data_IF_530532443197
#
_entry.id   IF_530532443197
#
_cell.length_a   1.000
_cell.length_b   1.000
_cell.length_c   1.000
_cell.angle_alpha   90.00
_cell.angle_beta   90.00
_cell.angle_gamma   90.00
#
_symmetry.space_group_name_H-M   'P 1'
#
loop_
_entity.id
_entity.type
_entity.pdbx_description
1 polymer ?
#
# COMPACT_ATOMS: atom_id res chain seq x y z
N UNK A 1 -16.45 7.05 5.56
CA UNK A 1 -15.91 7.19 4.67
C UNK A 1 -14.61 6.17 4.54
N UNK A 2 -13.83 5.88 5.33
CA UNK A 2 -12.67 5.13 5.44
C UNK A 2 -13.49 3.55 5.04
N UNK A 3 -14.54 3.29 5.43
CA UNK A 3 -15.03 1.79 4.79
C UNK A 3 -15.25 1.74 3.47
N UNK A 4 -15.42 2.99 2.48
CA UNK A 4 -15.36 2.69 1.38
C UNK A 4 -13.59 2.75 0.52
N UNK A 5 -13.66 3.10 1.19
CA UNK A 5 -11.55 3.10 0.78
C UNK A 5 -10.99 1.74 1.20
N UNK A 6 -11.64 0.85 2.60
CA UNK A 6 -11.18 -0.23 2.50
C UNK A 6 -12.09 -1.00 1.83
N UNK A 7 -13.06 -0.69 1.54
CA UNK A 7 -14.21 -1.92 0.52
C UNK A 7 -13.09 -1.52 -1.30
N UNK A 8 -12.64 -0.60 -1.26
CA UNK A 8 -11.64 -0.39 -2.88
C UNK A 8 -10.25 -1.33 -2.48
N UNK A 9 -9.76 -1.40 -1.20
CA UNK A 9 -8.66 -1.84 -0.83
C UNK A 9 -8.26 -3.61 -1.03
N UNK A 10 -9.83 -3.81 -0.73
CA UNK A 10 -9.67 -5.79 -0.36
C UNK A 10 -10.72 -6.04 -1.33
N UNK A 11 -11.78 -5.39 -2.23
CA UNK A 11 -12.40 -5.81 -2.99
C UNK A 11 -11.99 -5.56 -4.48
N UNK A 12 -10.60 -4.72 -4.38
CA UNK A 12 -10.24 -4.74 -6.12
C UNK A 12 -10.82 -3.71 -7.10
N UNK A 13 -12.41 -3.47 -6.34
CA UNK A 13 -13.22 -2.58 -7.38
C UNK A 13 -12.75 -0.29 -6.75
N UNK A 14 -13.53 0.50 -7.55
CA UNK A 14 -13.49 1.67 -6.84
C UNK A 14 -14.38 1.79 -6.07
N UNK A 15 -13.66 2.59 -5.04
CA UNK A 15 -14.67 3.01 -3.51
C UNK A 15 -15.73 4.00 -4.28
N UNK A 16 -16.82 4.49 -3.65
CA UNK A 16 -17.29 5.26 -3.97
C UNK A 16 -18.19 5.86 -2.76
N UNK A 17 -18.20 7.41 -2.53
CA UNK A 17 -19.03 7.85 -1.72
C UNK A 17 -19.36 9.33 -2.11
N UNK A 18 -20.23 9.43 -1.40
CA UNK A 18 -21.06 10.57 -1.70
C UNK A 18 -21.80 11.80 -0.86
N UNK A 19 -21.01 12.72 -0.65
CA UNK A 19 -21.30 13.84 0.16
C UNK A 19 -22.01 15.13 -0.53
N UNK A 20 -22.95 15.61 0.51
CA UNK A 20 -23.31 16.77 0.55
C UNK A 20 -22.98 17.98 0.18
N UNK A 21 -23.37 19.13 -0.60
CA UNK A 21 -22.82 20.24 -0.82
C UNK A 21 -21.88 20.93 0.74
N UNK A 22 -21.18 21.69 0.75
CA UNK A 22 -20.32 22.26 1.87
C UNK A 22 -19.73 20.96 3.21
N UNK A 23 -20.95 20.85 4.36
CA UNK A 23 -19.93 20.25 5.01
C UNK A 23 -19.71 18.96 4.58
N UNK A 24 -20.66 17.95 4.05
CA UNK A 24 -20.48 16.85 3.28
C UNK A 24 -19.24 16.38 2.74
N UNK A 25 -18.79 18.00 1.94
CA UNK A 25 -17.47 17.62 0.66
C UNK A 25 -16.38 17.87 2.51
N UNK A 26 -16.23 18.47 3.26
CA UNK A 26 -15.49 19.01 4.04
C UNK A 26 -15.26 17.33 5.18
N UNK A 27 -16.36 16.71 5.40
CA UNK A 27 -16.05 15.10 5.95
C UNK A 27 -15.57 14.17 5.30
N UNK A 28 -15.55 14.25 3.87
CA UNK A 28 -14.80 13.32 3.01
C UNK A 28 -13.64 13.73 2.47
N UNK A 29 -12.95 14.93 3.46
CA UNK A 29 -11.46 14.91 2.66
C UNK A 29 -10.54 13.57 2.88
N UNK A 30 -10.53 13.35 4.99
CA UNK A 30 -10.18 12.66 5.65
C UNK A 30 -9.95 10.77 4.36
N UNK A 31 -11.19 10.48 4.14
CA UNK A 31 -11.48 9.07 3.27
C UNK A 31 -10.54 9.47 1.94
N UNK A 32 -10.52 10.49 1.05
CA UNK A 32 -10.05 10.90 0.03
C UNK A 32 -8.51 10.68 0.17
N UNK A 33 -7.81 11.96 1.42
CA UNK A 33 -6.84 12.05 1.53
C UNK A 33 -6.26 9.95 2.12
N UNK A 34 -6.74 9.14 2.50
CA UNK A 34 -6.46 8.02 2.87
C UNK A 34 -6.26 7.32 1.67
N UNK A 35 -7.67 7.41 0.77
CA UNK A 35 -7.17 6.25 -0.12
C UNK A 35 -6.00 7.65 -1.68
N UNK A 36 -5.56 8.55 -1.16
CA UNK A 36 -4.23 8.85 -2.18
C UNK A 36 -2.93 8.50 -1.75
N UNK A 37 -2.82 8.42 -0.06
CA UNK A 37 -1.80 7.90 0.14
C UNK A 37 -1.82 6.41 -0.25
N UNK A 38 -2.63 5.55 0.10
CA UNK A 38 -2.58 4.52 -0.47
C UNK A 38 -2.78 4.03 -1.97
N UNK A 39 -2.79 5.17 -2.95
CA UNK A 39 -2.98 5.00 -4.36
C UNK A 39 -4.86 3.80 -4.64
N UNK A 40 -5.21 3.99 -4.31
CA UNK A 40 -6.70 3.62 -3.78
C UNK A 40 -7.46 4.00 -4.50
N UNK A 41 -8.00 3.49 -5.96
CA UNK A 41 -9.40 3.81 -7.11
C UNK A 41 -10.78 4.20 -6.04
N UNK A 42 -10.45 5.43 -5.97
CA UNK A 42 -11.54 5.96 -5.33
C UNK A 42 -12.29 7.25 -5.99
N UNK A 43 -13.38 7.41 -6.05
CA UNK A 43 -14.84 8.39 -6.37
C UNK A 43 -15.32 9.17 -5.50
N UNK A 44 -14.94 10.15 -5.45
CA UNK A 44 -15.64 11.07 -3.87
C UNK A 44 -16.45 11.87 -5.30
N UNK A 45 -18.63 11.91 -5.04
CA UNK A 45 -19.30 12.50 -5.40
C UNK A 45 -19.65 13.69 -4.31
N UNK A 46 -19.24 14.56 -5.06
CA UNK A 46 -19.62 16.40 -4.30
C UNK A 46 -21.12 16.94 -4.48
N UNK A 47 -21.97 17.17 -3.93
CA UNK A 47 -23.00 17.66 -4.23
C UNK A 47 -22.34 19.23 -4.14
N UNK A 48 -23.31 20.47 -4.57
CA UNK A 48 -22.96 21.49 -4.45
C UNK A 48 -25.03 22.37 -4.79
N UNK A 49 -24.84 23.54 -4.92
CA UNK A 49 -26.21 24.22 -4.96
C UNK A 49 -26.34 24.65 -6.69
N UNK A 50 -27.90 24.45 -6.78
CA UNK A 50 -28.41 24.64 -7.75
C UNK A 50 -27.44 25.75 -8.80
N UNK A 51 -26.99 25.60 -9.94
CA UNK A 51 -26.13 26.80 -10.49
C UNK A 51 -26.72 27.85 -10.53
N UNK A 52 -27.52 28.45 -10.62
CA UNK A 52 -28.34 29.52 -10.36
C UNK A 52 -27.96 30.68 -9.23
N UNK A 53 -27.75 29.50 -8.29
CA UNK A 53 -26.75 29.64 -6.75
C UNK A 53 -25.76 29.81 -6.51
N UNK A 54 -24.82 29.83 -7.13
CA UNK A 54 -23.25 29.44 -7.41
C UNK A 54 -22.59 31.01 -7.22
N UNK A 55 -21.94 30.90 -6.06
CA UNK A 55 -21.15 32.61 -6.02
C UNK A 55 -22.14 33.53 -5.40
N UNK A 56 -23.43 33.35 -4.66
CA UNK A 56 -24.19 33.83 -4.11
C UNK A 56 -24.45 33.87 -2.47
N UNK A 57 -23.26 33.10 -2.32
CA UNK A 57 -23.41 32.79 -0.52
C UNK A 57 -24.25 32.08 -0.12
N UNK A 58 -24.67 31.61 -0.57
CA UNK A 58 -26.23 30.46 -0.60
C UNK A 58 -25.69 29.08 0.52
N UNK A 59 -26.72 29.09 1.62
CA UNK A 59 -26.59 28.11 2.47
C UNK A 59 -25.68 26.71 1.99
N UNK A 60 -24.75 26.38 2.85
CA UNK A 60 -23.51 25.68 2.72
C UNK A 60 -22.89 25.81 1.17
N UNK A 61 -22.89 26.96 0.84
CA UNK A 61 -22.08 26.57 -0.43
C UNK A 61 -20.47 27.44 0.20
N UNK A 62 -20.01 26.62 -0.75
CA UNK A 62 -17.86 25.96 -0.65
C UNK A 62 -17.36 26.48 -1.72
N UNK A 63 -16.45 26.90 -2.38
CA UNK A 63 -15.61 26.42 -3.04
C UNK A 63 -14.85 25.14 -3.07
N UNK A 64 -15.65 24.02 -3.04
CA UNK A 64 -15.10 22.77 -2.60
C UNK A 64 -13.57 21.31 -3.30
N UNK A 65 -13.92 22.55 -4.31
CA UNK A 65 -13.07 21.66 -5.26
C UNK A 65 -11.26 22.02 -5.32
N UNK A 66 -10.80 23.25 -4.40
CA UNK A 66 -9.59 23.44 -4.32
C UNK A 66 -8.89 22.52 -2.86
N UNK A 67 -10.01 22.30 -2.01
CA UNK A 67 -9.74 21.34 -1.19
C UNK A 67 -8.58 20.30 -1.60
N UNK A 68 -9.13 19.85 -3.18
CA UNK A 68 -8.84 18.06 -3.36
C UNK A 68 -8.11 18.44 -4.34
N UNK A 69 -7.09 19.69 -4.78
CA UNK A 69 -6.27 19.32 -5.67
C UNK A 69 -4.97 18.85 -5.31
N UNK A 70 -4.83 19.35 -4.04
CA UNK A 70 -2.98 18.56 -3.69
C UNK A 70 -3.45 16.76 -3.94
N UNK A 71 -4.36 16.32 -3.80
CA UNK A 71 -4.66 14.62 -3.73
C UNK A 71 -5.30 13.71 -4.84
N UNK A 72 -6.50 14.58 -5.54
CA UNK A 72 -7.22 13.99 -6.35
C UNK A 72 -6.57 13.87 -7.82
N UNK A 73 -6.62 12.61 -8.41
CA UNK A 73 -6.05 12.51 -9.48
C UNK A 73 -6.79 12.96 -10.61
N UNK A 74 -7.93 13.34 -10.42
CA UNK A 74 -9.30 14.13 -11.09
C UNK A 74 -10.34 14.71 -10.05
N UNK A 75 -10.29 15.97 -10.72
CA UNK A 75 -11.11 16.69 -9.95
C UNK A 75 -11.96 17.93 -10.82
N UNK A 76 -13.05 17.51 -10.93
CA UNK A 76 -14.10 18.64 -11.68
C UNK A 76 -15.63 18.94 -11.11
N UNK A 77 -15.57 20.32 -11.41
CA UNK A 77 -17.48 20.24 -11.44
C UNK A 77 -18.14 19.85 -12.75
N UNK A 78 -19.23 19.59 -12.91
CA UNK A 78 -20.02 19.51 -13.96
C UNK A 78 -20.62 20.99 -14.18
N UNK A 79 -20.29 21.24 -15.45
CA UNK A 79 -20.91 22.03 -16.17
C UNK A 79 -22.56 22.64 -16.33
N UNK A 80 -22.71 21.44 -16.95
CA UNK A 80 -24.35 20.88 -17.92
C UNK A 80 -24.60 19.49 -17.46
N UNK A 81 -25.95 19.38 -17.17
CA UNK A 81 -26.38 17.37 -17.38
C UNK A 81 -25.87 16.66 -17.86
N UNK A 82 -25.74 16.85 -19.30
CA UNK A 82 -25.34 16.32 -20.54
C UNK A 82 -23.69 15.76 -20.50
N UNK A 83 -23.34 16.33 -19.45
CA UNK A 83 -21.47 16.37 -19.17
C UNK A 83 -21.35 14.98 -18.05
N UNK A 84 -22.82 14.98 -17.39
CA UNK A 84 -22.59 14.16 -15.81
C UNK A 84 -21.97 12.72 -16.44
N UNK A 85 -22.95 11.64 -16.99
CA UNK A 85 -22.17 10.94 -18.15
C UNK A 85 -20.88 10.35 -18.08
N UNK A 86 -20.34 11.38 -19.11
CA UNK A 86 -18.74 11.57 -19.39
C UNK A 86 -17.72 11.74 -18.50
N UNK A 87 -18.30 12.60 -17.62
CA UNK A 87 -17.48 13.13 -16.52
C UNK A 87 -17.35 11.81 -15.52
N UNK A 88 -18.44 11.04 -14.72
CA UNK A 88 -18.12 9.94 -14.54
C UNK A 88 -17.59 8.57 -14.70
N UNK A 89 -17.62 8.64 -16.11
CA UNK A 89 -16.62 7.54 -16.60
C UNK A 89 -14.98 7.82 -16.73
N UNK A 90 -15.03 8.99 -17.01
CA UNK A 90 -13.28 9.96 -16.88
C UNK A 90 -12.99 10.10 -15.22
N UNK A 91 -13.76 10.05 -14.66
CA UNK A 91 -13.35 10.05 -13.37
C UNK A 91 -12.71 8.34 -12.58
N UNK A 92 -13.55 7.97 -13.29
CA UNK A 92 -13.43 6.52 -12.83
C UNK A 92 -12.39 5.85 -13.84
N UNK A 93 -12.02 5.92 -14.69
CA UNK A 93 -10.85 5.87 -15.53
C UNK A 93 -9.46 6.64 -14.82
N UNK A 94 -9.83 7.73 -14.40
CA UNK A 94 -8.45 8.30 -13.74
C UNK A 94 -8.39 7.51 -12.59
N UNK A 95 -9.05 7.43 -12.16
CA UNK A 95 -9.31 6.46 -10.49
C UNK A 95 -8.53 5.60 -10.56
N UNK A 96 -9.08 4.70 -11.92
CA UNK A 96 -8.26 3.11 -11.99
C UNK A 96 -7.34 3.47 -12.77
N UNK A 97 -6.24 3.88 -13.55
CA UNK A 97 -5.61 3.78 -14.23
C UNK A 97 -4.33 4.74 -13.55
N UNK A 98 -4.79 5.60 -12.88
CA UNK A 98 -3.73 6.33 -11.91
C UNK A 98 -3.59 6.41 -10.61
N UNK A 99 -4.36 4.89 -10.28
CA UNK A 99 -4.37 4.34 -9.28
C UNK A 99 -4.57 5.88 -8.37
N UNK A 100 -5.64 6.56 -7.48
CA UNK A 100 -5.86 7.47 -6.73
C UNK A 100 -7.67 8.19 -6.44
N UNK A 101 -7.70 9.13 -5.73
CA UNK A 101 -9.23 9.42 -5.63
C UNK A 101 -8.93 10.59 -6.86
N UNK A 102 -10.70 9.90 -7.50
CA UNK A 102 -11.45 11.33 -8.27
C UNK A 102 -12.82 11.75 -8.00
N UNK A 103 -12.48 13.42 -7.67
CA UNK A 103 -13.53 13.84 -7.39
C UNK A 103 -14.52 14.45 -8.55
N UNK A 104 -15.60 14.51 -8.33
CA UNK A 104 -17.26 14.88 -8.99
C UNK A 104 -17.72 15.77 -8.63
N UNK A 105 -17.84 17.09 -8.77
CA UNK A 105 -18.55 18.07 -8.13
C UNK A 105 -19.93 18.77 -8.56
N UNK A 106 -21.18 17.69 -8.32
CA UNK A 106 -22.43 17.93 -8.75
C UNK A 106 -23.59 18.93 -8.84
N UNK A 107 -23.92 19.81 -9.23
CA UNK A 107 -24.83 21.08 -9.03
C UNK A 107 -26.22 20.12 -8.64
N UNK A 108 -27.21 20.10 -7.75
CA UNK A 108 -27.84 19.48 -7.42
C UNK A 108 -29.22 19.43 -8.51
N UNK A 109 -29.36 20.94 -9.20
CA UNK A 109 -30.40 20.93 -9.91
C UNK A 109 -30.48 19.89 -11.32
N UNK A 110 -29.49 19.87 -11.59
CA UNK A 110 -28.90 18.33 -12.18
C UNK A 110 -29.68 17.21 -12.30
N UNK A 111 -29.85 16.82 -10.61
CA UNK A 111 -30.46 15.68 -10.87
C UNK A 111 -32.00 15.57 -11.28
N UNK A 112 -32.60 16.84 -11.62
CA UNK A 112 -34.03 16.89 -11.94
C UNK A 112 -34.08 17.15 -13.33
N UNK A 113 -32.82 17.15 -14.04
CA UNK A 113 -33.00 17.23 -16.03
C UNK A 113 -33.12 15.69 -16.72
N UNK A 114 -33.60 15.84 -17.50
CA UNK A 114 -33.30 14.55 -18.09
C UNK A 114 -32.29 14.76 -19.48
N UNK A 115 -31.87 13.67 -19.69
CA UNK A 115 -30.68 13.78 -20.57
C UNK A 115 -31.24 12.57 -21.37
N UNK A 116 -30.51 12.38 -22.83
CA UNK A 116 -30.04 11.33 -24.05
C UNK A 116 -29.40 10.34 -23.40
N UNK A 117 -30.40 9.27 -23.20
CA UNK A 117 -29.28 8.07 -23.08
C UNK A 117 -28.27 7.80 -24.17
N UNK A 118 -28.89 8.05 -25.03
CA UNK A 118 -27.70 7.63 -26.20
C UNK A 118 -26.72 8.74 -26.55
N UNK A 119 -26.83 9.56 -26.03
CA UNK A 119 -25.20 10.45 -25.86
C UNK A 119 -24.49 9.98 -24.85
N UNK A 120 -24.12 8.71 -24.11
CA UNK A 120 -23.30 8.65 -23.61
C UNK A 120 -23.02 6.53 -23.88
N UNK A 121 -22.27 6.62 -24.53
CA UNK A 121 -21.52 4.82 -24.46
C UNK A 121 -20.59 4.52 -23.37
N UNK A 122 -20.67 4.43 -22.20
CA UNK A 122 -20.36 3.39 -21.26
C UNK A 122 -19.03 2.83 -21.83
N UNK A 123 -18.01 2.94 -21.69
CA UNK A 123 -16.52 2.48 -22.29
C UNK A 123 -16.50 0.84 -21.82
N UNK A 124 -17.04 0.68 -20.43
CA UNK A 124 -16.91 0.03 -19.44
C UNK A 124 -15.09 -0.90 -19.20
N UNK A 125 -14.05 0.27 -20.38
CA UNK A 125 -12.64 -0.31 -20.44
C UNK A 125 -12.06 -0.40 -19.21
N UNK A 126 -12.41 1.05 -18.52
CA UNK A 126 -11.54 1.49 -17.72
C UNK A 126 -11.19 -0.42 -16.35
N UNK A 127 -12.10 -1.00 -16.04
CA UNK A 127 -11.68 -2.28 -15.22
C UNK A 127 -10.75 -2.38 -16.13
N UNK A 128 -10.17 -2.40 -16.90
CA UNK A 128 -9.23 -3.39 -18.01
C UNK A 128 -7.76 -2.22 -18.28
N UNK A 129 -7.69 -0.71 -17.84
CA UNK A 129 -7.19 0.43 -17.67
C UNK A 129 -5.77 -0.16 -17.21
N UNK A 130 -5.75 -1.02 -16.30
CA UNK A 130 -4.26 -1.08 -15.31
C UNK A 130 -3.89 -2.50 -15.65
N UNK A 131 -2.45 -2.15 -16.95
CA UNK A 131 -1.94 -3.37 -16.97
C UNK A 131 -0.36 -2.77 -16.49
N UNK A 132 -0.34 -3.60 -15.57
CA UNK A 132 1.31 -3.58 -14.99
C UNK A 132 2.61 -2.96 -16.35
N UNK A 133 3.50 -2.17 -16.40
CA UNK A 133 4.74 -2.09 -17.00
C UNK A 133 5.38 -3.67 -17.91
N UNK A 134 5.74 -3.55 -18.81
CA UNK A 134 6.83 -4.53 -18.85
C UNK A 134 7.92 -4.83 -18.31
N UNK A 135 8.31 -6.28 -17.56
CA UNK A 135 9.58 -5.54 -16.94
C UNK A 135 10.92 -5.33 -17.98
N UNK A 136 12.08 -4.55 -17.41
CA UNK A 136 13.14 -4.68 -18.10
C UNK A 136 14.12 -5.93 -17.52
N UNK A 137 14.14 -6.58 -19.15
CA UNK A 137 14.72 -7.88 -18.69
C UNK A 137 16.18 -7.55 -18.44
N UNK A 138 16.94 -5.90 -18.65
CA UNK A 138 18.38 -5.78 -18.27
C UNK A 138 18.59 -5.68 -17.14
N UNK A 139 17.13 -5.02 -16.40
CA UNK A 139 17.24 -4.43 -14.81
C UNK A 139 17.24 -5.90 -14.10
N UNK A 140 16.15 -6.56 -14.49
CA UNK A 140 16.06 -7.86 -13.63
C UNK A 140 17.36 -8.68 -13.80
N UNK A 141 18.21 -8.88 -15.07
CA UNK A 141 19.48 -9.30 -14.95
C UNK A 141 20.63 -8.69 -14.24
N UNK A 142 20.77 -7.54 -14.07
CA UNK A 142 21.57 -6.83 -12.91
C UNK A 142 21.07 -6.71 -11.18
N UNK A 143 19.56 -7.16 -11.44
CA UNK A 143 19.18 -7.72 -10.00
C UNK A 143 19.63 -8.71 -9.84
N UNK A 144 19.42 -9.92 -10.40
CA UNK A 144 20.18 -11.13 -10.04
C UNK A 144 21.37 -11.16 -10.03
N UNK A 145 22.27 -10.37 -10.83
CA UNK A 145 23.54 -10.75 -10.43
C UNK A 145 24.14 -10.08 -9.50
N UNK A 146 23.52 -8.65 -8.74
CA UNK A 146 23.66 -8.51 -7.48
C UNK A 146 23.23 -9.10 -6.32
N UNK A 147 22.12 -9.91 -6.62
CA UNK A 147 22.06 -10.74 -5.39
C UNK A 147 22.98 -11.90 -5.45
N UNK A 148 23.11 -12.23 -6.56
CA UNK A 148 23.93 -13.52 -6.49
C UNK A 148 25.18 -13.47 -6.17
N UNK A 149 25.87 -12.12 -5.71
CA UNK A 149 27.43 -11.96 -5.50
C UNK A 149 26.67 -11.11 -3.23
N UNK A 150 25.71 -11.10 -3.16
CA UNK A 150 25.57 -10.68 -2.07
C UNK A 150 25.88 -11.39 -0.48
N UNK A 151 26.67 -11.23 0.05
CA UNK A 151 27.06 -11.73 1.34
C UNK A 151 25.91 -11.73 2.79
N UNK A 152 25.36 -10.91 2.65
CA UNK A 152 23.92 -10.72 3.54
C UNK A 152 22.85 -9.86 2.71
N UNK A 153 22.20 -10.41 2.10
CA UNK A 153 21.08 -10.43 1.19
C UNK A 153 19.83 -9.72 2.32
N UNK A 154 19.02 -8.64 2.28
CA UNK A 154 17.52 -8.79 2.82
C UNK A 154 16.46 -8.39 1.72
N UNK A 155 15.26 -9.23 1.45
CA UNK A 155 14.28 -8.30 1.04
C UNK A 155 13.11 -7.51 1.78
N UNK A 156 13.03 -6.63 1.34
CA UNK A 156 11.92 -5.81 1.78
C UNK A 156 10.68 -5.66 1.65
N UNK A 157 9.72 -6.19 1.62
CA UNK A 157 8.81 -6.29 0.86
C UNK A 157 7.69 -5.34 1.69
N UNK A 158 6.62 -4.06 0.88
CA UNK A 158 6.39 -3.62 0.75
C UNK A 158 4.66 -3.63 0.20
N UNK A 159 3.97 -2.90 0.54
CA UNK A 159 2.23 -2.83 0.12
C UNK A 159 2.18 -3.69 -1.39
N UNK A 160 2.86 -2.91 -2.13
CA UNK A 160 2.70 -2.93 -3.42
C UNK A 160 3.44 -4.95 -3.79
N UNK A 161 4.18 -5.65 -2.47
CA UNK A 161 4.00 -7.00 -2.64
C UNK A 161 3.32 -7.93 -1.75
N UNK A 162 2.20 -7.68 -1.40
CA UNK A 162 0.82 -8.02 -0.48
C UNK A 162 0.50 -8.91 -1.29
N UNK A 163 0.20 -9.30 -2.72
CA UNK A 163 -0.36 -10.16 -3.07
C UNK A 163 0.54 -11.83 -4.10
N UNK A 164 2.06 -11.40 -3.38
CA UNK A 164 3.21 -11.96 -3.99
C UNK A 164 4.09 -12.79 -3.00
N UNK A 165 3.16 -12.69 -1.94
CA UNK A 165 3.74 -13.14 -0.27
C UNK A 165 4.51 -14.70 -0.88
N UNK A 166 3.63 -15.82 -1.19
CA UNK A 166 4.22 -17.01 -1.69
C UNK A 166 5.66 -16.99 -2.47
N UNK A 167 5.93 -16.37 -3.80
CA UNK A 167 6.85 -16.21 -4.36
C UNK A 167 7.92 -15.68 -4.04
N UNK A 168 7.99 -14.16 -2.88
CA UNK A 168 8.49 -13.92 -2.12
C UNK A 168 8.82 -14.23 -1.53
N UNK A 169 8.63 -15.20 -0.46
CA UNK A 169 9.30 -16.44 0.45
C UNK A 169 9.47 -17.54 -0.46
N UNK A 170 9.58 -17.73 -1.88
CA UNK A 170 10.21 -19.21 -2.87
C UNK A 170 11.39 -18.08 -3.22
N UNK A 171 11.52 -16.85 -3.14
CA UNK A 171 13.07 -16.49 -3.69
C UNK A 171 13.71 -16.13 -2.27
N UNK A 172 13.04 -15.54 -1.34
CA UNK A 172 14.23 -15.54 0.41
C UNK A 172 14.87 -17.18 0.40
N UNK A 173 13.82 -18.01 0.38
CA UNK A 173 14.06 -19.82 0.54
C UNK A 173 15.71 -19.79 -0.60
N UNK A 174 15.48 -19.43 -1.47
CA UNK A 174 16.42 -19.89 -2.90
C UNK A 174 17.83 -18.72 -2.73
N UNK A 175 17.58 -17.62 -1.89
CA UNK A 175 18.56 -16.88 -1.98
C UNK A 175 19.14 -16.83 -0.45
N UNK A 176 18.47 -17.18 0.32
CA UNK A 176 19.11 -17.19 1.74
C UNK A 176 18.89 -16.00 2.30
N UNK A 177 17.59 -14.72 1.64
CA UNK A 177 17.54 -13.17 2.62
C UNK A 177 16.46 -13.13 3.13
N UNK A 178 16.55 -12.87 4.60
CA UNK A 178 15.41 -12.55 5.48
C UNK A 178 14.45 -11.51 4.90
N UNK A 179 13.07 -11.67 4.96
CA UNK A 179 12.14 -10.86 5.10
C UNK A 179 11.74 -9.92 5.83
N UNK A 180 11.68 -8.81 5.44
CA UNK A 180 11.50 -7.49 6.61
C UNK A 180 10.23 -7.26 5.71
N UNK A 181 9.01 -6.82 6.44
CA UNK A 181 7.42 -6.40 5.82
C UNK A 181 7.17 -5.16 6.38
N UNK A 182 5.81 -4.45 6.00
CA UNK A 182 5.82 -3.47 6.16
C UNK A 182 4.43 -3.94 6.84
N UNK A 183 3.38 -3.13 7.74
CA UNK A 183 2.60 -3.02 8.78
C UNK A 183 1.48 -3.18 7.67
N UNK A 184 1.18 -2.97 6.54
CA UNK A 184 0.62 -3.31 5.22
C UNK A 184 0.87 -4.42 4.73
N UNK A 185 2.07 -5.01 4.71
CA UNK A 185 2.20 -6.92 4.08
C UNK A 185 1.94 -7.60 4.54
N UNK A 186 1.61 -7.56 6.09
CA UNK A 186 2.28 -8.66 7.47
C UNK A 186 1.41 -9.74 6.83
N UNK A 187 0.00 -9.66 6.32
CA UNK A 187 -0.48 -10.92 5.87
C UNK A 187 0.05 -11.88 5.09
N UNK A 188 0.81 -11.18 3.93
CA UNK A 188 1.12 -11.98 3.13
C UNK A 188 2.47 -13.01 3.32
N UNK A 189 2.46 -13.01 4.72
CA UNK A 189 3.62 -13.88 5.11
C UNK A 189 2.95 -15.16 5.54
N UNK A 190 3.49 -16.29 5.60
CA UNK A 190 3.48 -17.07 7.53
C UNK A 190 3.96 -16.55 8.65
N UNK A 191 3.44 -16.50 9.34
CA UNK A 191 3.94 -15.79 10.45
C UNK A 191 4.91 -16.92 11.39
N UNK A 192 5.02 -18.29 11.02
CA UNK A 192 6.28 -19.07 11.67
C UNK A 192 7.31 -19.80 10.49
N UNK A 193 6.88 -18.72 9.40
CA UNK A 193 8.45 -18.66 8.47
C UNK A 193 9.48 -18.09 9.36
N UNK A 194 10.47 -19.00 9.07
CA UNK A 194 12.07 -19.03 9.70
C UNK A 194 12.58 -17.43 9.20
N UNK A 195 12.31 -17.16 8.01
CA UNK A 195 13.00 -16.05 7.52
C UNK A 195 12.26 -14.48 7.48
N UNK A 196 11.03 -14.95 7.86
CA UNK A 196 9.95 -13.93 8.28
C UNK A 196 10.83 -13.12 9.64
N UNK A 197 11.29 -11.74 9.49
CA UNK A 197 12.42 -10.92 10.58
C UNK A 197 10.91 -9.79 10.81
N UNK A 198 9.69 -9.82 10.29
CA UNK A 198 8.58 -8.64 11.14
C UNK A 198 8.68 -6.96 10.07
N UNK A 199 8.44 -6.34 10.79
CA UNK A 199 8.47 -5.09 10.74
C UNK A 199 9.79 -4.28 11.10
N UNK A 200 10.14 -3.36 10.65
CA UNK A 200 11.97 -2.64 10.85
C UNK A 200 11.34 -1.30 11.27
N UNK A 201 12.15 -1.11 12.16
CA UNK A 201 12.17 0.54 12.87
C UNK A 201 11.03 0.70 14.39
N UNK A 202 10.64 1.54 14.11
CA UNK A 202 9.69 2.24 14.65
C UNK A 202 8.89 1.90 15.36
N UNK A 203 7.91 0.58 14.90
CA UNK A 203 6.69 -0.56 15.06
C UNK A 203 7.60 -1.95 14.77
N UNK A 204 8.54 -1.92 14.86
CA UNK A 204 9.82 -2.81 14.80
C UNK A 204 10.34 -3.87 15.71
N UNK A 205 9.93 -5.26 14.89
CA UNK A 205 11.04 -6.36 15.88
C UNK A 205 11.92 -5.95 15.92
N UNK A 206 12.99 -6.51 16.99
CA UNK A 206 14.51 -6.19 17.08
C UNK A 206 15.35 -7.30 16.46
N UNK A 207 14.86 -8.31 15.94
CA UNK A 207 15.50 -8.87 14.38
C UNK A 207 15.35 -8.29 13.68
N UNK A 208 13.83 -7.70 12.57
CA UNK A 208 13.95 -6.96 11.52
C UNK A 208 15.33 -5.35 11.95
N UNK A 209 14.99 -4.75 12.54
CA UNK A 209 16.02 -3.84 12.96
C UNK A 209 17.72 -4.69 12.47
N UNK A 210 17.93 -5.67 13.53
CA UNK A 210 19.12 -6.19 13.65
C UNK A 210 19.46 -6.03 11.56
N UNK A 211 18.67 -6.75 11.24
CA UNK A 211 18.90 -7.13 9.83
C UNK A 211 18.85 -5.32 8.59
N UNK A 212 18.41 -4.54 9.03
CA UNK A 212 17.75 -3.66 8.31
C UNK A 212 19.47 -2.71 8.52
N UNK A 213 20.46 -2.92 9.70
CA UNK A 213 21.72 -2.15 9.80
C UNK A 213 22.56 -3.09 9.45
N UNK A 214 22.48 -4.14 9.51
CA UNK A 214 23.70 -5.16 8.78
C UNK A 214 23.85 -5.98 7.38
N UNK A 215 22.65 -5.13 6.77
CA UNK A 215 22.61 -5.87 5.42
C UNK A 215 23.27 -5.57 4.50
N UNK A 216 23.85 -5.98 3.35
CA UNK A 216 24.68 -5.08 2.03
C UNK A 216 24.20 -4.63 1.42
N UNK A 217 22.78 -5.68 0.47
CA UNK A 217 22.56 -5.71 -0.37
C UNK A 217 21.22 -5.69 -0.25
N UNK A 218 19.97 -4.70 -0.48
CA UNK A 218 18.75 -4.51 -0.33
C UNK A 218 17.84 -5.01 -1.53
N UNK A 219 16.49 -5.48 -1.76
CA UNK A 219 15.73 -6.14 -2.77
C UNK A 219 14.63 -5.22 -2.27
N UNK A 220 13.64 -4.01 -2.32
CA UNK A 220 13.02 -3.24 -2.17
C UNK A 220 11.42 -3.67 -3.40
N UNK A 221 10.55 -4.57 -2.44
CA UNK A 221 9.60 -4.93 -3.56
C UNK A 221 7.83 -4.15 -2.82
N UNK A 222 7.77 -3.08 -4.29
CA UNK A 222 6.76 -2.35 -4.53
C UNK A 222 6.34 -1.77 -2.71
N UNK A 223 7.81 -1.09 -1.67
CA UNK A 223 7.90 0.28 -1.09
C UNK A 223 8.48 1.04 -1.06
N UNK A 224 8.22 2.30 -1.17
CA UNK A 224 8.96 3.68 -1.12
C UNK A 224 9.32 4.31 0.34
N UNK A 225 9.83 3.25 1.38
CA UNK A 225 10.62 3.73 2.77
C UNK A 225 9.66 4.72 3.63
N UNK A 226 8.55 4.47 3.84
CA UNK A 226 7.40 5.12 4.70
C UNK A 226 7.65 6.09 5.42
N UNK A 227 8.84 5.49 6.15
CA UNK A 227 9.36 6.02 7.67
C UNK A 227 11.06 6.97 7.08
N UNK A 228 11.01 7.80 7.66
CA UNK A 228 12.57 8.39 7.84
C UNK A 228 13.46 7.42 8.21
N UNK A 229 13.17 7.07 9.85
CA UNK A 229 14.05 6.40 10.20
C UNK A 229 14.67 5.13 9.50
N UNK A 230 13.72 4.28 9.15
CA UNK A 230 14.11 3.08 8.41
C UNK A 230 15.08 3.35 7.08
N UNK A 231 14.88 5.03 6.32
CA UNK A 231 15.75 5.65 5.73
C UNK A 231 17.40 5.71 6.10
N UNK A 232 17.78 5.72 7.61
CA UNK A 232 18.75 5.70 8.17
C UNK A 232 19.29 4.61 8.43
N UNK A 233 18.08 3.66 8.71
CA UNK A 233 18.79 2.47 9.30
C UNK A 233 19.83 1.49 7.89
N UNK A 234 19.30 1.60 6.54
CA UNK A 234 19.77 1.44 5.29
C UNK A 234 21.54 2.12 4.82
N UNK A 235 21.63 2.83 5.97
CA UNK A 235 22.75 3.66 5.31
C UNK A 235 24.20 2.96 5.13
N UNK A 236 24.20 1.64 5.45
CA UNK A 236 25.94 1.03 5.64
C UNK A 236 25.30 -0.03 4.72
N UNK A 237 24.16 -0.11 3.91
CA UNK A 237 23.67 -0.83 2.87
C UNK A 237 24.59 -0.40 1.29
N UNK A 238 25.29 -1.38 1.06
CA UNK A 238 26.16 -1.28 -0.41
C UNK A 238 25.02 -1.08 -1.69
N UNK A 239 24.12 -2.19 -1.87
CA UNK A 239 23.73 -2.49 -3.27
C UNK A 239 22.36 -2.03 -3.07
N UNK A 240 21.43 -1.39 -3.79
CA UNK A 240 20.01 -1.26 -3.68
C UNK A 240 19.55 -1.76 -5.26
N UNK A 241 18.21 -2.70 -5.02
CA UNK A 241 17.39 -3.24 -5.88
C UNK A 241 16.17 -2.98 -5.50
N UNK A 242 15.60 -1.36 -6.43
CA UNK A 242 13.85 -1.34 -6.07
C UNK A 242 12.89 -1.63 -7.03
N UNK A 243 11.76 -2.26 -6.96
CA UNK A 243 10.83 -2.42 -7.65
C UNK A 243 9.51 -2.00 -7.22
N UNK A 244 9.05 -0.64 -8.27
CA UNK A 244 7.95 -0.19 -7.71
C UNK A 244 7.07 0.42 -9.41
N UNK A 245 6.15 -0.01 -8.98
CA UNK A 245 5.07 0.48 -10.16
C UNK A 245 4.78 2.13 -10.77
N UNK A 246 5.18 2.54 -9.83
CA UNK A 246 5.16 4.24 -10.20
C UNK A 246 6.59 4.15 -10.37
N UNK A 247 6.91 4.86 -11.41
CA UNK A 247 8.52 5.64 -12.23
C UNK A 247 8.71 6.83 -11.29
N UNK A 248 7.89 7.41 -10.62
CA UNK A 248 8.47 8.51 -9.51
C UNK A 248 9.05 7.87 -8.10
N UNK A 249 9.01 7.00 -7.96
CA UNK A 249 8.82 6.72 -6.79
C UNK A 249 10.54 5.86 -6.48
N UNK A 250 10.62 5.20 -7.77
CA UNK A 250 11.42 4.42 -8.26
C UNK A 250 13.28 5.86 -7.60
N UNK A 251 14.27 5.32 -7.21
CA UNK A 251 15.78 6.10 -6.49
C UNK A 251 15.27 7.29 -5.76
N UNK A 252 13.64 7.37 -5.54
CA UNK A 252 13.57 8.71 -4.72
C UNK A 252 14.34 8.98 -3.46
N UNK A 253 15.18 7.74 -2.73
CA UNK A 253 15.71 8.10 -1.65
C UNK A 253 17.07 7.51 -1.49
N UNK A 254 17.56 6.70 -2.03
CA UNK A 254 18.38 5.94 -2.63
C UNK A 254 19.30 6.00 -4.05
N UNK A 255 20.65 5.94 -4.41
CA UNK A 255 20.84 5.81 -5.47
C UNK A 255 20.89 4.29 -5.89
N UNK A 256 20.11 3.64 -6.88
CA UNK A 256 19.54 2.55 -7.77
C UNK A 256 20.97 1.59 -8.29
N UNK A 257 21.25 0.61 -7.92
CA UNK A 257 21.89 -0.10 -8.57
C UNK A 257 21.56 -0.85 -9.69
N UNK A 258 20.04 -1.13 -9.26
CA UNK A 258 19.13 -1.93 -10.33
C UNK A 258 17.41 -1.11 -9.55
N UNK A 259 17.21 -0.98 -11.25
CA UNK A 259 15.75 -0.33 -10.66
C UNK A 259 14.62 -0.66 -11.79
N UNK A 260 13.64 -1.19 -11.24
CA UNK A 260 12.86 -2.23 -11.95
C UNK A 260 11.35 -1.25 -11.85
N UNK A 261 11.11 -0.77 -13.43
CA UNK A 261 9.54 -0.45 -13.13
C UNK A 261 8.56 -1.35 -13.44
N UNK A 262 7.91 -1.81 -12.39
CA UNK A 262 6.68 -2.92 -12.74
C UNK A 262 5.98 -3.36 -11.67
N UNK A 263 5.48 -4.58 -11.43
CA UNK A 263 4.82 -5.26 -10.64
C UNK A 263 5.54 -6.09 -9.55
N UNK A 264 5.10 -6.05 -8.51
CA UNK A 264 6.84 -6.24 -7.53
C UNK A 264 6.61 -8.02 -7.87
N UNK A 265 5.40 -8.70 -7.85
CA UNK A 265 4.83 -10.04 -7.35
C UNK A 265 5.39 -10.28 -9.21
N UNK A 266 5.79 -9.84 -10.29
CA UNK A 266 5.78 -10.08 -11.57
C UNK A 266 7.72 -10.09 -11.42
N UNK A 267 8.21 -8.95 -11.38
CA UNK A 267 9.80 -9.01 -10.70
C UNK A 267 10.01 -10.22 -9.73
N UNK A 268 9.43 -10.35 -8.75
CA UNK A 268 10.03 -11.29 -7.62
C UNK A 268 10.01 -12.53 -8.44
N UNK A 269 9.27 -13.36 -9.61
CA UNK A 269 8.96 -14.24 -10.15
C UNK A 269 10.19 -14.22 -11.11
N UNK A 270 10.50 -13.09 -11.82
CA UNK A 270 11.23 -13.08 -12.58
C UNK A 270 12.27 -13.27 -12.28
N UNK A 271 12.74 -12.71 -11.17
CA UNK A 271 14.21 -13.10 -10.25
C UNK A 271 14.39 -14.40 -9.67
N UNK A 272 13.51 -14.95 -8.96
CA UNK A 272 13.20 -15.93 -8.12
C UNK A 272 13.60 -17.07 -9.62
N UNK A 273 13.24 -16.77 -11.06
CA UNK A 273 13.46 -18.08 -12.08
C UNK A 273 14.96 -18.03 -12.51
N UNK A 274 15.91 -17.08 -12.18
CA UNK A 274 17.40 -16.49 -12.71
C UNK A 274 18.05 -16.90 -11.75
N UNK A 275 18.06 -16.56 -10.56
CA UNK A 275 19.17 -16.27 -9.16
C UNK A 275 19.30 -18.14 -9.38
N UNK A 276 20.74 -18.13 -8.71
CA UNK A 276 21.11 -19.74 -8.31
C UNK A 276 20.68 -19.73 -6.51
N UNK A 277 20.54 -20.51 -6.42
CA UNK A 277 20.28 -20.92 -5.25
C UNK A 277 21.53 -21.14 -4.19
N UNK A 278 21.38 -20.89 -2.80
CA UNK A 278 22.23 -20.58 -1.90
C UNK A 278 21.81 -21.92 -0.75
N UNK A 279 22.94 -21.76 -0.54
CA UNK A 279 22.85 -23.26 0.39
C UNK A 279 22.90 -22.07 2.09
N UNK A 280 22.70 -22.95 3.02
CA UNK A 280 22.61 -22.33 4.73
C UNK A 280 23.69 -21.31 4.89
N UNK A 281 23.68 -20.03 4.83
CA UNK A 281 24.77 -18.79 5.04
C UNK A 281 24.83 -18.79 6.42
N UNK A 282 26.46 -18.38 6.56
CA UNK A 282 26.31 -17.64 8.15
C UNK A 282 25.09 -16.76 8.56
N UNK A 283 25.06 -15.62 7.65
CA UNK A 283 24.12 -14.67 7.69
C UNK A 283 22.61 -15.39 8.09
N UNK A 284 21.83 -16.04 6.63
CA UNK A 284 20.86 -16.90 6.82
C UNK A 284 20.48 -17.70 8.64
N UNK A 285 21.72 -18.50 9.23
CA UNK A 285 21.68 -18.46 10.46
C UNK A 285 21.30 -18.03 11.64
N UNK A 286 22.07 -16.93 11.58
CA UNK A 286 21.81 -16.02 12.62
C UNK A 286 20.37 -15.61 12.60
N UNK A 287 20.00 -15.18 11.59
CA UNK A 287 18.71 -14.35 11.47
C UNK A 287 17.68 -15.34 11.71
N UNK A 288 17.72 -16.80 11.39
CA UNK A 288 16.47 -18.11 11.71
C UNK A 288 16.47 -18.06 13.22
N UNK A 289 18.04 -17.97 13.81
CA UNK A 289 18.21 -18.07 15.39
C UNK A 289 17.35 -17.01 16.04
N UNK A 290 17.86 -15.17 15.33
CA UNK A 290 17.56 -14.74 16.35
C UNK A 290 15.94 -14.20 16.30
N UNK A 291 15.04 -14.71 14.90
CA UNK A 291 13.88 -14.73 15.00
C UNK A 291 13.02 -15.81 15.80
N UNK A 292 13.80 -17.22 16.34
CA UNK A 292 13.48 -17.74 17.16
C UNK A 292 13.36 -17.59 18.50
N UNK A 293 14.70 -17.04 18.85
CA UNK A 293 14.77 -16.31 20.08
C UNK A 293 13.85 -15.22 20.59
N UNK A 294 13.38 -13.89 19.62
CA UNK A 294 12.52 -13.19 19.52
C UNK A 294 11.09 -13.60 19.81
N UNK A 295 10.94 -14.73 18.72
CA UNK A 295 9.34 -15.51 19.06
C UNK A 295 9.06 -16.09 20.81
N UNK A 296 10.48 -16.82 21.05
CA UNK A 296 10.62 -17.14 22.14
C UNK A 296 10.72 -16.46 23.51
N UNK A 297 11.15 -14.91 23.12
CA UNK A 297 11.00 -13.96 24.12
C UNK A 297 9.07 -13.70 24.37
N UNK A 298 8.75 -13.22 23.16
CA UNK A 298 7.32 -13.11 22.73
C UNK A 298 6.01 -13.90 23.93
N UNK A 299 6.42 -15.00 23.56
CA UNK A 299 5.53 -16.23 23.89
C UNK A 299 6.06 -16.26 25.32
N UNK A 300 6.96 -15.89 26.42
CA UNK A 300 7.05 -15.70 27.25
C UNK A 300 6.28 -14.48 28.37
N UNK A 301 6.43 -13.21 27.69
CA UNK A 301 5.83 -12.69 27.73
C UNK A 301 4.33 -12.66 27.66
N UNK A 302 3.56 -13.11 26.82
CA UNK A 302 2.55 -13.97 26.53
C UNK A 302 1.76 -14.53 28.10
N UNK A 303 2.66 -15.43 28.37
CA UNK A 303 2.40 -16.23 28.89
C UNK A 303 2.64 -16.24 30.88
N UNK A 304 3.02 -14.67 30.86
CA UNK A 304 3.04 -14.38 32.13
C UNK A 304 1.34 -13.60 32.46
N UNK A 305 1.38 -14.42 33.91
CA UNK A 305 0.12 -14.30 34.58
C UNK A 305 0.11 -13.78 36.01
N UNK A 306 0.81 -13.18 36.36
CA UNK A 306 1.29 -12.19 37.55
C UNK A 306 2.03 -10.63 37.10
N UNK A 307 1.46 -9.80 37.81
CA UNK A 307 2.10 -8.27 37.95
C UNK A 307 0.76 -7.50 36.97
N UNK A 308 1.23 -6.38 36.39
CA UNK A 308 0.32 -5.46 35.26
C UNK A 308 -0.13 -6.05 34.44
N UNK A 309 -1.52 -5.83 33.93
CA UNK A 309 -1.96 -6.07 33.01
C UNK A 309 -1.07 -5.93 31.62
N UNK A 310 -0.34 -6.28 30.59
CA UNK A 310 0.08 -5.97 29.50
C UNK A 310 -0.54 -5.91 28.34
N UNK A 311 -0.36 -5.27 27.19
CA UNK A 311 -1.29 -4.95 26.17
C UNK A 311 -1.02 -6.47 25.11
N UNK A 312 0.18 -6.95 25.19
CA UNK A 312 0.05 -8.31 24.30
C UNK A 312 0.17 -9.56 25.37
N UNK A 313 -0.52 -9.69 26.72
CA UNK A 313 -1.24 -10.96 27.38
C UNK A 313 -3.13 -10.40 26.54
N UNK A 314 -3.12 -8.89 26.71
CA UNK A 314 -4.61 -8.96 26.15
C UNK A 314 -5.09 -9.33 24.51
N UNK A 315 -3.84 -9.14 24.07
CA UNK A 315 -3.73 -9.50 22.26
C UNK A 315 -3.90 -11.09 22.49
N UNK A 316 -2.90 -11.62 23.49
CA UNK A 316 -2.70 -13.56 23.43
C UNK A 316 -4.39 -13.84 23.97
N UNK A 317 -4.80 -13.16 24.62
CA UNK A 317 -6.30 -13.59 25.32
C UNK A 317 -7.52 -13.69 23.80
N UNK A 318 -7.08 -12.37 23.04
CA UNK A 318 -8.04 -12.50 22.26
C UNK A 318 -7.90 -13.23 21.23
N UNK A 319 -6.48 -13.31 20.58
CA UNK A 319 -6.44 -14.60 19.55
C UNK A 319 -6.81 -16.02 20.36
N UNK A 320 -6.76 -15.84 21.56
CA UNK A 320 -7.10 -17.45 21.99
C UNK A 320 -8.39 -17.76 22.13
N UNK A 321 -9.45 -16.67 22.05
CA UNK A 321 -11.43 -16.63 22.41
C UNK A 321 -11.55 -16.33 21.19
N UNK A 322 -10.97 -15.94 19.63
CA UNK A 322 -11.32 -15.24 18.93
C UNK A 322 -11.68 -16.82 17.66
N UNK A 323 -12.62 -16.62 16.75
CA UNK A 323 -12.56 -17.24 15.48
C UNK A 323 -11.55 -17.49 14.40
N UNK A 324 -11.09 -18.29 14.24
CA UNK A 324 -9.96 -18.83 12.89
C UNK A 324 -10.22 -17.67 12.07
N UNK A 325 -11.68 -17.30 11.72
CA UNK A 325 -11.66 -16.47 10.63
C UNK A 325 -11.96 -14.81 11.06
N UNK A 326 -12.08 -14.79 12.25
CA UNK A 326 -12.45 -13.11 12.69
C UNK A 326 -11.85 -11.96 12.17
N UNK A 327 -12.10 -11.16 11.66
CA UNK A 327 -11.84 -9.85 11.42
C UNK A 327 -11.49 -8.64 12.70
N UNK A 328 -10.28 -8.41 12.19
CA UNK A 328 -9.10 -7.40 13.19
C UNK A 328 -9.16 -5.97 12.79
N UNK A 329 -10.11 -4.68 13.36
CA UNK A 329 -9.91 -3.95 13.17
C UNK A 329 -9.06 -2.49 14.33
N UNK A 330 -8.25 -2.54 14.01
CA UNK A 330 -7.05 -1.73 14.70
C UNK A 330 -7.08 -0.03 14.58
N UNK A 331 -7.56 0.73 15.55
CA UNK A 331 -7.02 1.85 14.98
C UNK A 331 -5.60 1.97 15.41
N UNK A 332 -5.09 3.28 14.92
CA UNK A 332 -3.59 3.85 15.25
C UNK A 332 -3.42 3.93 16.31
N UNK A 333 -2.34 3.76 17.20
CA UNK A 333 -1.73 4.55 18.28
C UNK A 333 -0.79 3.23 19.03
N UNK A 334 -0.32 3.34 20.59
CA UNK A 334 0.09 2.13 21.19
C UNK A 334 -0.58 0.71 21.01
N UNK A 335 -1.90 0.87 20.51
CA UNK A 335 -2.40 -0.48 20.72
C UNK A 335 -1.62 -1.04 19.00
N UNK A 336 -1.14 -0.23 18.40
CA UNK A 336 -0.52 -1.03 17.14
C UNK A 336 0.59 -0.96 17.30
N UNK A 337 1.81 -0.87 18.04
CA UNK A 337 2.68 -0.93 18.32
C UNK A 337 3.60 -1.97 18.93
N UNK A 338 2.73 -2.67 20.21
CA UNK A 338 3.12 -3.84 20.72
C UNK A 338 2.70 -4.57 20.41
#
# INVERSE_FOLDING_TARGET
>A
MLFRSMQAKFGGSIGVAVGSGGPGATHLINGVYDAAMDNTPFLAILGSRPVNELNMDAFQELNQNPMYNGIAVYNKRVAYAEQLPKVIDEACRAAVSKKGPAVVEIPVNFGFQEIDENSYYGSGSYERSFIAPALNEVEIDKAVEILNNAERPVIYAGYGGVKAGEVITELSRKIKAPIITTGKNFEAFEWNYEGLTGSAYRVGWKPANEVVFEADTVLFLGSNFPFAEVYEAFKNTEKFIQVDIDPYKLGKRHALDASILGDAGQAAKAILDKVNPVESTPWWRANVKNNQNWRDYMNKLEGKTEGELQLYQVYNAINKHADQDAIYSIDVGDTTQT
#
